data_IF_860102733794
#
_entry.id   IF_860102733794
#
_cell.length_a   1.000
_cell.length_b   1.000
_cell.length_c   1.000
_cell.angle_alpha   90.00
_cell.angle_beta   90.00
_cell.angle_gamma   90.00
#
_symmetry.space_group_name_H-M   'P 1'
#
loop_
_entity.id
_entity.type
_entity.pdbx_description
1 polymer ?
#
# COMPACT_ATOMS: atom_id res chain seq x y z
N UNK A 1 15.67 7.00 5.06
CA UNK A 1 15.77 8.52 5.08
C UNK A 1 14.60 9.33 5.64
N UNK A 2 14.93 10.26 6.46
CA UNK A 2 13.76 11.25 7.10
C UNK A 2 12.76 11.62 5.20
N UNK A 3 11.46 11.93 5.36
CA UNK A 3 10.74 12.46 4.64
C UNK A 3 11.46 13.88 4.59
N UNK A 4 11.62 14.44 5.60
CA UNK A 4 12.14 15.83 6.12
C UNK A 4 13.39 16.19 4.98
N UNK A 5 14.07 15.34 4.90
CA UNK A 5 15.40 15.07 4.42
C UNK A 5 15.26 15.55 2.98
N UNK A 6 14.59 14.41 2.21
CA UNK A 6 14.38 14.53 0.99
C UNK A 6 13.49 15.79 0.59
N UNK A 7 12.24 16.30 0.93
CA UNK A 7 11.52 16.92 0.73
C UNK A 7 11.63 18.23 1.01
N UNK A 8 12.83 19.04 0.97
CA UNK A 8 13.22 20.00 1.39
C UNK A 8 12.58 21.26 -0.02
N UNK A 9 12.58 22.57 0.64
CA UNK A 9 12.01 23.78 -0.21
C UNK A 9 13.15 23.84 -1.36
N UNK A 10 14.73 23.64 -1.06
CA UNK A 10 15.26 23.80 -2.10
C UNK A 10 15.19 22.72 -3.27
N UNK A 11 14.79 21.18 -2.45
CA UNK A 11 15.07 20.41 -3.70
C UNK A 11 13.76 20.37 -4.78
N UNK A 12 12.89 20.86 -3.47
CA UNK A 12 11.39 20.88 -4.56
C UNK A 12 11.34 22.37 -5.71
N UNK A 13 12.33 23.41 -5.29
CA UNK A 13 12.49 24.18 -6.32
C UNK A 13 13.65 23.57 -7.58
N UNK A 14 14.26 22.97 -6.86
CA UNK A 14 15.05 22.11 -8.01
C UNK A 14 14.36 21.70 -9.44
N UNK A 15 13.01 20.70 -9.17
CA UNK A 15 11.83 20.24 -9.29
C UNK A 15 11.41 21.34 -10.36
N UNK A 16 11.13 22.31 -9.41
CA UNK A 16 10.19 23.34 -10.84
C UNK A 16 11.09 23.92 -11.69
N UNK A 17 12.37 23.87 -11.21
CA UNK A 17 13.39 24.31 -12.45
C UNK A 17 13.44 23.65 -13.63
N UNK A 18 13.02 22.18 -13.58
CA UNK A 18 13.18 21.39 -14.65
C UNK A 18 14.81 20.47 -14.11
N UNK A 19 14.66 20.33 -13.19
CA UNK A 19 16.50 19.83 -12.91
C UNK A 19 16.55 18.39 -13.24
N UNK A 20 17.00 17.59 -14.25
CA UNK A 20 16.69 16.01 -14.33
C UNK A 20 17.53 15.55 -13.26
N UNK A 21 18.49 16.48 -12.99
CA UNK A 21 19.42 15.20 -11.27
C UNK A 21 18.51 15.21 -9.94
N UNK A 22 17.94 16.46 -10.26
CA UNK A 22 16.75 16.29 -9.05
C UNK A 22 15.30 15.29 -9.02
N UNK A 23 14.76 15.34 -10.50
CA UNK A 23 13.54 14.59 -11.16
C UNK A 23 14.22 12.80 -10.50
N UNK A 24 15.69 12.59 -10.98
CA UNK A 24 16.00 11.21 -10.99
C UNK A 24 16.42 10.95 -9.45
N UNK A 25 16.58 12.01 -8.70
CA UNK A 25 16.58 11.65 -7.32
C UNK A 25 15.12 11.31 -6.68
N UNK A 26 14.12 11.83 -7.32
CA UNK A 26 12.83 11.70 -6.37
C UNK A 26 12.30 10.42 -7.17
N UNK A 27 12.64 10.29 -7.94
CA UNK A 27 11.98 8.88 -9.21
C UNK A 27 12.48 7.91 -8.19
N UNK A 28 13.80 7.55 -7.55
CA UNK A 28 14.12 6.96 -7.24
C UNK A 28 13.61 6.42 -5.84
N UNK A 29 12.95 7.48 -5.20
CA UNK A 29 11.91 7.49 -4.01
C UNK A 29 10.44 7.17 -4.40
N UNK A 30 10.40 6.97 -5.05
CA UNK A 30 9.12 6.59 -6.28
C UNK A 30 7.77 7.91 -6.21
N UNK A 31 8.94 9.42 -6.14
CA UNK A 31 8.01 10.38 -6.15
C UNK A 31 8.35 10.78 -7.57
N UNK A 32 7.54 10.86 -9.22
CA UNK A 32 8.16 10.78 -10.36
C UNK A 32 5.99 11.42 -10.60
N UNK A 33 6.10 12.67 -11.78
CA UNK A 33 5.06 13.37 -12.01
C UNK A 33 4.12 12.60 -12.28
N UNK A 34 2.49 12.89 -12.61
CA UNK A 34 1.54 12.68 -13.10
C UNK A 34 1.58 12.50 -14.36
N UNK A 35 0.94 11.60 -15.25
CA UNK A 35 0.59 12.08 -16.97
C UNK A 35 0.44 12.66 -17.20
N UNK A 36 0.99 13.37 -17.82
CA UNK A 36 0.37 15.54 -18.22
C UNK A 36 1.00 16.49 -17.08
N UNK A 37 1.17 16.25 -16.09
CA UNK A 37 1.86 17.19 -14.80
C UNK A 37 3.38 17.18 -15.69
N UNK A 38 3.70 19.07 -14.94
CA UNK A 38 4.83 19.35 -15.82
C UNK A 38 5.37 19.31 -14.59
N UNK A 39 6.83 20.50 -14.75
CA UNK A 39 7.84 19.84 -13.22
C UNK A 39 7.27 21.12 -12.38
N UNK A 40 6.34 22.09 -12.67
CA UNK A 40 5.71 22.99 -11.58
C UNK A 40 4.83 22.84 -10.89
N UNK A 41 3.64 22.16 -11.54
CA UNK A 41 2.73 20.91 -11.22
C UNK A 41 2.99 19.93 -10.22
N UNK A 42 4.22 19.61 -10.67
CA UNK A 42 5.04 18.27 -9.71
C UNK A 42 5.61 18.68 -8.37
N UNK A 43 6.40 20.01 -8.72
CA UNK A 43 6.72 20.70 -7.64
C UNK A 43 5.77 21.32 -6.60
N UNK A 44 4.68 21.69 -7.08
CA UNK A 44 3.20 22.14 -6.40
C UNK A 44 3.06 21.18 -5.59
N UNK A 45 2.78 19.55 -5.88
CA UNK A 45 2.05 18.73 -5.40
C UNK A 45 3.29 17.75 -4.49
N UNK A 46 4.57 18.38 -4.55
CA UNK A 46 5.70 17.64 -3.62
C UNK A 46 5.85 18.80 -2.51
N UNK A 47 5.36 19.71 -2.71
CA UNK A 47 5.48 21.32 -1.27
C UNK A 47 4.16 20.75 -0.49
N UNK A 48 2.70 20.67 -1.25
CA UNK A 48 2.05 19.68 -0.62
C UNK A 48 1.65 18.49 0.55
N UNK A 49 2.32 17.51 0.05
CA UNK A 49 2.68 16.58 0.72
C UNK A 49 3.64 16.58 2.10
N UNK A 50 4.91 17.38 1.28
CA UNK A 50 5.67 17.64 2.80
C UNK A 50 5.33 18.57 3.70
N UNK A 51 3.86 19.44 3.27
CA UNK A 51 3.32 20.19 4.60
C UNK A 51 2.27 19.13 5.20
N UNK A 52 1.87 18.45 4.45
CA UNK A 52 0.68 17.12 5.09
C UNK A 52 1.54 16.19 6.04
N UNK A 53 3.16 15.89 5.62
CA UNK A 53 3.76 15.41 6.35
C UNK A 53 4.49 15.76 7.62
N UNK A 54 5.05 16.93 7.68
CA UNK A 54 4.91 17.37 8.47
C UNK A 54 3.73 17.99 9.69
N UNK A 55 2.62 18.57 8.60
CA UNK A 55 1.82 18.70 10.02
C UNK A 55 1.53 17.29 10.79
N UNK A 56 1.13 15.77 9.54
CA UNK A 56 0.85 14.49 10.57
C UNK A 56 1.97 14.21 11.68
N UNK A 57 3.27 14.40 11.39
CA UNK A 57 3.99 14.74 12.33
C UNK A 57 4.04 15.47 13.83
N UNK A 58 3.63 16.74 13.26
CA UNK A 58 3.29 17.71 14.64
C UNK A 58 2.52 17.46 15.53
N UNK A 59 1.33 17.05 15.00
CA UNK A 59 -0.11 16.56 15.53
C UNK A 59 0.38 14.83 16.10
N UNK A 60 0.85 14.49 15.70
CA UNK A 60 1.62 12.96 16.43
C UNK A 60 2.33 13.31 18.01
N UNK A 61 3.03 14.12 17.51
CA UNK A 61 3.68 14.69 18.46
C UNK A 61 3.04 15.51 19.81
N UNK A 62 2.30 16.08 19.77
CA UNK A 62 1.25 17.18 20.43
C UNK A 62 0.23 16.70 21.03
N UNK A 63 -0.69 15.67 19.94
CA UNK A 63 -1.67 15.06 20.27
C UNK A 63 -1.70 13.47 20.72
N UNK A 64 -0.49 12.98 20.63
CA UNK A 64 -0.37 11.34 20.34
C UNK A 64 -0.95 10.65 19.75
N UNK A 65 -1.90 11.14 19.13
CA UNK A 65 -2.89 10.02 18.21
C UNK A 65 -3.54 11.41 17.08
N UNK A 66 -3.91 10.72 16.01
CA UNK A 66 -4.42 11.37 14.74
C UNK A 66 -5.39 10.74 14.02
N UNK A 67 -6.24 11.19 13.37
CA UNK A 67 -7.58 10.36 12.80
C UNK A 67 -7.42 10.78 11.23
N UNK A 68 -6.90 10.45 10.36
CA UNK A 68 -6.30 10.84 8.69
C UNK A 68 -7.69 10.19 8.23
N UNK A 69 -8.63 9.38 8.67
CA UNK A 69 -9.91 8.48 7.80
C UNK A 69 -10.46 8.30 9.16
N UNK A 70 -11.87 8.75 8.99
CA UNK A 70 -12.94 8.51 9.85
C UNK A 70 -12.92 6.89 10.91
N UNK A 71 -12.41 6.44 11.67
CA UNK A 71 -12.93 5.07 12.43
C UNK A 71 -11.22 4.41 12.71
N UNK A 72 -10.18 5.62 11.81
CA UNK A 72 -9.06 4.91 11.87
C UNK A 72 -7.62 6.05 12.76
N UNK A 73 -7.77 5.59 14.33
CA UNK A 73 -6.96 6.28 14.73
C UNK A 73 -5.41 5.63 14.79
N UNK A 74 -4.38 6.41 14.06
CA UNK A 74 -3.49 6.48 14.08
C UNK A 74 -2.63 7.32 15.51
N UNK A 75 -1.56 6.20 16.35
CA UNK A 75 -0.60 6.63 17.32
C UNK A 75 0.74 6.73 17.23
N UNK A 76 1.21 7.85 17.59
CA UNK A 76 2.68 7.91 17.95
C UNK A 76 3.39 6.41 17.70
N UNK A 77 2.71 5.90 19.18
CA UNK A 77 3.67 4.38 19.53
C UNK A 77 2.93 3.26 18.94
N UNK A 78 2.60 3.45 17.76
CA UNK A 78 2.05 2.71 16.61
C UNK A 78 2.98 2.95 15.56
N UNK A 79 3.79 3.77 15.07
CA UNK A 79 4.41 3.86 14.12
C UNK A 79 5.78 2.82 13.86
N UNK A 80 5.09 2.15 12.26
CA UNK A 80 6.63 1.37 12.10
C UNK A 80 7.94 1.87 12.44
N UNK A 81 8.67 1.09 13.32
CA UNK A 81 9.97 1.73 12.85
C UNK A 81 10.81 1.13 11.53
N UNK A 82 11.25 2.27 11.44
CA UNK A 82 12.64 2.43 10.23
C UNK A 82 13.33 0.61 10.12
N UNK A 83 13.77 0.28 11.10
CA UNK A 83 14.33 -0.85 10.79
C UNK A 83 13.35 -2.24 9.91
N UNK A 84 12.27 -1.84 10.65
CA UNK A 84 11.10 -3.41 10.31
C UNK A 84 10.90 -2.86 8.66
N UNK A 85 10.43 -1.59 8.67
CA UNK A 85 10.55 -1.00 7.19
C UNK A 85 11.15 -1.44 5.88
N UNK A 86 12.55 -1.46 6.92
CA UNK A 86 13.87 -1.09 5.86
C UNK A 86 14.00 -2.62 5.15
N UNK A 87 13.19 -4.01 5.70
CA UNK A 87 13.41 -4.79 4.45
C UNK A 87 12.59 -5.13 3.55
N UNK A 88 11.30 -4.25 3.76
CA UNK A 88 9.83 -4.39 2.78
C UNK A 88 10.57 -2.71 1.72
N UNK A 89 11.35 -1.63 2.36
CA UNK A 89 12.03 -0.95 1.16
C UNK A 89 13.63 -1.62 0.73
N UNK A 90 14.31 -2.78 0.41
CA UNK A 90 14.88 -3.29 -0.12
C UNK A 90 13.66 -4.09 -0.82
N UNK A 91 13.28 -4.93 -0.76
CA UNK A 91 12.33 -5.75 -1.65
C UNK A 91 11.78 -4.77 -2.63
N UNK A 92 11.32 -3.16 -2.16
CA UNK A 92 10.89 -2.72 -3.66
C UNK A 92 12.24 -2.12 -4.52
N UNK A 93 12.96 -1.61 -3.74
CA UNK A 93 14.31 -1.49 -4.51
C UNK A 93 14.57 -2.46 -5.68
N UNK A 94 15.39 -3.46 -5.06
CA UNK A 94 15.32 -4.89 -5.79
C UNK A 94 14.56 -5.21 -7.11
N UNK A 95 13.43 -5.00 -6.84
CA UNK A 95 11.99 -5.29 -8.09
C UNK A 95 11.61 -4.30 -9.05
N UNK A 96 12.06 -2.95 -8.50
CA UNK A 96 11.69 -1.62 -9.07
C UNK A 96 12.81 -0.58 -9.46
N UNK A 97 13.82 -0.48 -8.62
CA UNK A 97 14.68 0.14 -8.07
C UNK A 97 14.00 1.89 -7.49
N UNK A 98 13.21 1.16 -6.85
CA UNK A 98 12.39 2.38 -5.92
C UNK A 98 12.11 2.04 -4.62
N UNK A 99 12.95 3.13 -3.82
CA UNK A 99 12.79 3.41 -2.27
C UNK A 99 11.76 3.93 -1.65
N UNK A 100 10.51 4.13 -1.63
CA UNK A 100 9.96 5.09 -0.54
C UNK A 100 9.50 5.02 0.64
N UNK A 101 10.96 5.08 1.30
CA UNK A 101 11.56 6.01 3.00
C UNK A 101 10.46 6.74 3.30
N UNK A 102 10.15 7.82 2.24
CA UNK A 102 9.14 8.62 2.48
C UNK A 102 7.92 8.55 3.60
N UNK A 103 7.39 7.15 2.94
CA UNK A 103 6.24 6.91 3.53
C UNK A 103 5.79 6.66 4.97
N UNK A 104 5.16 7.25 5.39
CA UNK A 104 4.84 7.17 6.77
C UNK A 104 3.86 5.29 6.56
N UNK A 105 4.03 4.96 7.83
CA UNK A 105 3.47 3.42 8.49
C UNK A 105 3.24 2.99 9.64
N UNK A 106 2.03 1.87 9.58
CA UNK A 106 1.46 2.64 11.51
C UNK A 106 0.66 0.63 11.68
N UNK A 107 1.15 0.53 12.78
CA UNK A 107 0.51 -0.33 12.96
C UNK A 107 -1.14 -0.14 13.76
N UNK A 108 -2.54 -1.28 13.51
CA UNK A 108 -3.62 -0.52 13.67
C UNK A 108 -3.92 -1.87 14.42
N UNK A 109 -4.22 -1.55 15.36
CA UNK A 109 -5.53 -2.53 16.19
C UNK A 109 -6.61 -3.05 16.10
N UNK A 110 -7.11 -2.16 15.27
CA UNK A 110 -8.70 -2.34 14.96
C UNK A 110 -9.34 -3.32 13.77
N UNK A 111 -10.07 -4.41 14.49
CA UNK A 111 -10.74 -5.53 13.58
C UNK A 111 -11.39 -5.00 11.75
N UNK A 112 -10.29 -4.65 11.38
CA UNK A 112 -10.63 -4.63 9.66
C UNK A 112 -11.01 -6.10 9.03
N UNK A 113 -11.99 -6.43 9.81
CA UNK A 113 -11.83 -8.10 9.81
C UNK A 113 -10.90 -9.28 9.31
N UNK A 114 -11.54 -10.43 9.95
CA UNK A 114 -10.47 -11.48 9.86
C UNK A 114 -8.92 -11.59 9.05
N UNK A 115 -9.62 -11.56 7.85
CA UNK A 115 -8.39 -11.53 6.45
C UNK A 115 -7.50 -10.42 6.42
N UNK A 116 -8.19 -9.40 6.80
CA UNK A 116 -7.51 -7.87 6.47
C UNK A 116 -5.85 -8.11 7.04
N UNK A 117 -4.69 -8.17 5.90
CA UNK A 117 -3.53 -7.42 6.36
C UNK A 117 -3.28 -6.26 6.83
N UNK A 118 -3.36 -5.06 5.98
CA UNK A 118 -3.08 -3.88 5.64
C UNK A 118 -3.50 -3.51 4.59
N UNK A 119 -3.26 -2.22 4.30
CA UNK A 119 -3.70 -1.27 3.34
C UNK A 119 -3.26 0.18 3.03
N UNK A 120 -3.01 1.18 2.42
CA UNK A 120 -2.58 2.05 1.97
C UNK A 120 -3.90 2.86 1.79
N UNK A 121 -3.45 4.21 2.80
CA UNK A 121 -4.53 5.12 2.46
C UNK A 121 -3.98 6.71 1.91
N UNK A 122 -4.85 6.97 1.11
CA UNK A 122 -4.34 8.38 0.65
C UNK A 122 -5.44 9.33 0.81
N UNK A 123 -4.34 10.83 1.42
CA UNK A 123 -5.97 12.03 0.99
C UNK A 123 -5.18 12.71 -0.14
N UNK A 124 -7.22 12.78 -0.91
CA UNK A 124 -6.50 13.07 -2.35
C UNK A 124 -6.51 15.05 -2.58
N UNK A 125 -6.19 15.25 -1.47
CA UNK A 125 -6.16 16.99 -1.58
C UNK A 125 -4.79 17.18 -1.00
N UNK A 126 -4.55 16.38 -0.25
CA UNK A 126 -2.65 16.71 -0.06
C UNK A 126 -1.92 15.99 -0.48
N UNK A 127 -2.25 14.59 -1.05
CA UNK A 127 -1.32 13.46 -1.72
C UNK A 127 -0.56 12.79 -0.57
N UNK A 128 -0.79 13.05 0.77
CA UNK A 128 -0.41 12.54 1.72
C UNK A 128 -0.99 10.81 1.53
N UNK A 129 0.22 9.75 1.48
CA UNK A 129 -0.21 8.56 1.44
C UNK A 129 0.88 7.81 2.94
N UNK A 130 0.29 7.21 3.45
CA UNK A 130 0.51 6.42 4.42
C UNK A 130 0.23 4.93 4.16
N UNK A 131 0.69 3.74 4.70
CA UNK A 131 -0.16 2.79 5.47
C UNK A 131 0.06 2.06 6.72
N UNK A 132 -1.06 0.96 6.86
CA UNK A 132 -1.69 0.47 7.96
C UNK A 132 -0.73 -0.84 7.78
N UNK A 133 -0.98 -1.76 8.86
CA UNK A 133 -0.60 -3.16 8.88
C UNK A 133 -1.44 -3.65 10.22
N UNK A 134 -1.56 -4.42 10.17
CA UNK A 134 -2.23 -5.24 11.42
C UNK A 134 -1.63 -5.49 12.97
N UNK A 135 -1.60 -5.20 14.03
CA UNK A 135 -0.88 -4.72 15.08
C UNK A 135 0.02 -6.49 15.04
N UNK A 136 -0.73 -7.53 14.91
CA UNK A 136 -0.20 -8.58 15.18
C UNK A 136 1.23 -8.65 14.39
N UNK A 137 1.50 -7.81 13.40
CA UNK A 137 2.51 -7.66 12.82
C UNK A 137 3.87 -7.23 14.04
N UNK A 138 3.21 -6.76 14.43
CA UNK A 138 4.35 -5.96 15.52
C UNK A 138 5.21 -7.46 16.38
N UNK A 139 4.75 -8.21 16.29
CA UNK A 139 5.07 -9.44 17.17
C UNK A 139 5.52 -10.81 16.54
N UNK A 140 5.01 -10.64 15.51
CA UNK A 140 4.66 -11.87 14.06
C UNK A 140 5.37 -11.27 12.93
N UNK A 141 6.74 -12.19 12.03
CA UNK A 141 6.92 -12.14 10.71
C UNK A 141 5.56 -12.37 10.07
N UNK A 142 5.19 -13.31 10.22
CA UNK A 142 3.71 -14.06 9.63
C UNK A 142 2.45 -14.29 10.55
N UNK A 143 1.20 -13.52 9.57
CA UNK A 143 -0.11 -13.70 10.25
C UNK A 143 -1.07 -14.41 8.94
N UNK A 144 -1.29 -15.56 9.28
CA UNK A 144 -2.14 -16.57 8.53
C UNK A 144 -1.40 -16.58 7.26
N UNK A 145 -2.22 -16.38 5.65
CA UNK A 145 -1.26 -16.31 4.45
C UNK A 145 -0.18 -15.28 4.36
N UNK A 146 -0.26 -14.39 5.06
CA UNK A 146 0.95 -12.99 4.81
C UNK A 146 2.07 -12.65 5.40
N UNK A 147 3.25 -12.55 4.99
CA UNK A 147 4.52 -12.31 5.72
C UNK A 147 4.40 -10.55 5.84
N UNK A 148 5.19 -10.14 6.85
CA UNK A 148 5.09 -8.84 7.34
C UNK A 148 5.82 -7.98 6.28
N UNK A 149 7.00 -8.09 5.54
CA UNK A 149 7.67 -7.87 4.66
C UNK A 149 7.56 -7.24 3.20
N UNK A 150 6.42 -8.88 2.78
CA UNK A 150 5.64 -9.19 1.77
C UNK A 150 4.76 -7.88 1.51
N UNK A 151 3.56 -7.47 2.66
CA UNK A 151 2.34 -6.99 2.98
C UNK A 151 2.64 -5.30 2.97
N UNK A 152 4.41 -4.93 3.38
CA UNK A 152 4.80 -3.45 3.54
C UNK A 152 5.14 -3.43 2.55
N UNK A 153 5.98 -4.47 1.33
CA UNK A 153 6.43 -3.98 0.40
C UNK A 153 5.66 -3.51 -0.75
N UNK A 154 4.55 -4.51 -0.61
CA UNK A 154 3.22 -4.36 -1.58
C UNK A 154 2.30 -3.39 -1.09
N UNK A 155 1.88 -2.63 -0.03
CA UNK A 155 1.85 -0.86 0.37
C UNK A 155 2.18 -0.21 -0.24
N UNK A 156 3.80 -0.29 0.10
CA UNK A 156 4.65 0.94 -0.36
C UNK A 156 4.90 0.72 -1.81
N UNK A 157 4.55 -0.02 -2.51
CA UNK A 157 4.25 -0.19 -4.29
C UNK A 157 3.04 0.68 -4.68
N UNK A 158 1.93 0.43 -4.02
CA UNK A 158 1.04 1.18 -3.95
C UNK A 158 1.11 2.50 -4.21
N UNK A 159 1.73 3.52 -2.79
CA UNK A 159 2.24 3.99 -2.16
C UNK A 159 3.67 5.04 -3.87
N UNK A 160 4.30 4.31 -3.88
CA UNK A 160 5.24 4.65 -5.21
C UNK A 160 4.49 4.76 -6.80
N UNK A 161 3.38 4.18 -6.83
CA UNK A 161 2.54 3.99 -8.24
C UNK A 161 1.38 5.17 -8.17
N UNK A 162 0.97 5.63 -6.92
CA UNK A 162 -0.38 6.94 -6.93
C UNK A 162 -0.43 7.73 -7.97
N UNK A 163 0.42 8.58 -8.14
CA UNK A 163 0.48 9.74 -9.44
C UNK A 163 0.28 8.85 -10.71
N UNK A 164 0.33 7.64 -10.47
CA UNK A 164 -0.16 6.97 -12.28
C UNK A 164 -1.40 6.82 -12.19
N UNK A 165 -2.07 6.71 -11.05
CA UNK A 165 -4.05 6.40 -10.93
C UNK A 165 -4.31 5.32 -12.14
N UNK A 166 -3.16 4.07 -12.20
CA UNK A 166 -4.10 3.37 -13.30
C UNK A 166 -4.14 1.73 -12.34
N UNK A 167 -5.46 2.08 -11.80
CA UNK A 167 -6.36 0.68 -10.87
C UNK A 167 -5.33 -0.77 -11.64
N UNK A 168 -5.85 -0.67 -12.93
CA UNK A 168 -5.59 -1.87 -14.15
C UNK A 168 -4.04 -2.56 -13.03
N UNK A 169 -2.95 -1.80 -13.31
CA UNK A 169 -1.57 -2.18 -13.19
C UNK A 169 -1.02 -2.28 -11.44
N UNK A 170 -2.06 -1.48 -11.02
CA UNK A 170 -1.33 -1.08 -9.40
C UNK A 170 -1.39 -2.58 -8.68
N UNK A 171 -1.97 -3.30 -8.79
CA UNK A 171 -2.38 -4.63 -7.80
C UNK A 171 -1.50 -5.72 -8.36
N UNK A 172 -1.23 -5.47 -9.95
CA UNK A 172 -0.36 -6.41 -10.52
C UNK A 172 1.06 -6.16 -10.02
N UNK A 173 1.74 -4.87 -9.91
CA UNK A 173 2.93 -4.50 -9.41
C UNK A 173 2.91 -4.82 -8.29
N UNK A 174 2.29 -4.55 -7.02
CA UNK A 174 1.69 -4.50 -5.88
C UNK A 174 2.29 -6.19 -5.72
N UNK A 175 1.13 -7.06 -6.25
CA UNK A 175 1.60 -8.35 -6.42
C UNK A 175 2.83 -9.01 -6.60
N UNK A 176 3.66 -8.40 -7.32
CA UNK A 176 4.85 -9.06 -7.90
C UNK A 176 6.33 -9.34 -6.31
N UNK A 177 5.37 -8.49 -5.17
CA UNK A 177 5.97 -8.72 -4.03
C UNK A 177 6.03 -9.64 -3.11
N UNK A 178 4.81 -10.40 -3.90
CA UNK A 178 5.07 -11.86 -2.84
C UNK A 178 5.37 -13.10 -3.37
N UNK A 179 6.00 -13.90 -2.27
CA UNK A 179 7.33 -15.09 -2.89
C UNK A 179 6.26 -15.90 -3.58
N UNK A 180 5.27 -16.14 -3.19
CA UNK A 180 4.75 -17.57 -3.72
C UNK A 180 4.01 -17.09 -4.97
N UNK A 181 4.24 -17.94 -6.08
CA UNK A 181 3.86 -17.62 -7.68
C UNK A 181 2.39 -17.51 -7.53
N UNK A 182 1.93 -18.68 -6.77
CA UNK A 182 0.08 -18.50 -6.72
C UNK A 182 -0.57 -17.17 -6.07
N UNK A 183 0.44 -16.41 -5.34
CA UNK A 183 -0.23 -15.11 -4.62
C UNK A 183 0.26 -14.31 -6.24
N UNK A 184 1.50 -14.13 -6.74
CA UNK A 184 1.81 -13.30 -7.88
C UNK A 184 0.63 -13.69 -9.13
N UNK A 185 0.04 -14.98 -9.08
CA UNK A 185 -0.17 -15.26 -10.71
C UNK A 185 -1.85 -14.41 -10.21
N UNK A 186 -2.59 -15.00 -9.10
CA UNK A 186 -4.04 -14.63 -8.57
C UNK A 186 -4.18 -13.64 -8.24
N UNK A 187 -3.31 -12.59 -7.46
CA UNK A 187 -2.92 -11.88 -6.70
C UNK A 187 -3.37 -10.49 -7.62
N UNK A 188 -2.70 -10.62 -9.45
CA UNK A 188 -2.91 -9.92 -10.56
C UNK A 188 -4.06 -10.08 -11.09
N UNK A 189 -5.29 -11.06 -10.89
CA UNK A 189 -6.69 -11.57 -11.45
C UNK A 189 -7.58 -10.85 -10.68
N UNK A 190 -7.49 -10.11 -9.32
CA UNK A 190 -8.73 -9.53 -8.94
C UNK A 190 -8.21 -8.26 -8.27
N UNK A 191 -8.80 -7.37 -9.74
CA UNK A 191 -8.78 -5.76 -9.68
C UNK A 191 -10.07 -5.28 -8.86
N UNK A 192 -11.32 -5.78 -8.80
CA UNK A 192 -12.46 -5.68 -7.76
C UNK A 192 -12.62 -5.91 -6.68
N UNK A 193 -13.13 -5.46 -5.63
CA UNK A 193 -13.94 -6.95 -4.72
C UNK A 193 -15.06 -7.66 -4.68
N UNK A 194 -15.01 -7.81 -5.84
CA UNK A 194 -16.34 -8.81 -6.41
C UNK A 194 -15.84 -9.87 -7.53
N UNK A 195 -14.37 -9.25 -7.88
CA UNK A 195 -13.53 -10.50 -8.62
C UNK A 195 -13.53 -11.65 -7.54
N UNK A 196 -12.99 -11.27 -6.58
CA UNK A 196 -12.83 -12.86 -5.39
C UNK A 196 -14.05 -13.62 -5.38
N UNK A 197 -15.08 -12.91 -4.96
CA UNK A 197 -16.75 -13.23 -4.56
C UNK A 197 -16.92 -13.97 -5.91
N UNK A 198 -16.53 -13.73 -7.30
CA UNK A 198 -17.03 -14.18 -8.75
C UNK A 198 -16.19 -15.09 -8.82
N UNK A 199 -14.92 -15.70 -8.06
CA UNK A 199 -14.02 -16.64 -8.27
C UNK A 199 -14.58 -17.93 -7.31
N UNK A 200 -14.37 -17.38 -5.79
CA UNK A 200 -14.93 -18.28 -4.95
C UNK A 200 -16.15 -19.14 -5.07
N UNK A 201 -17.38 -18.17 -5.30
CA UNK A 201 -18.36 -18.43 -5.36
C UNK A 201 -19.02 -19.87 -5.92
N UNK A 202 -18.09 -20.13 -7.23
CA UNK A 202 -18.46 -21.47 -7.87
C UNK A 202 -17.78 -22.81 -7.29
N UNK A 203 -16.68 -22.78 -6.58
CA UNK A 203 -15.70 -23.37 -5.80
C UNK A 203 -16.27 -23.87 -4.76
N UNK A 204 -16.95 -23.00 -3.93
CA UNK A 204 -18.35 -23.18 -2.97
C UNK A 204 -19.58 -23.83 -3.20
N UNK A 205 -19.91 -23.52 -4.27
CA UNK A 205 -21.43 -24.47 -4.68
C UNK A 205 -21.00 -25.64 -5.34
N UNK A 206 -19.58 -25.51 -5.97
CA UNK A 206 -19.50 -26.96 -6.75
C UNK A 206 -19.75 -28.26 -5.42
N UNK A 207 -19.49 -28.39 -4.66
CA UNK A 207 -19.46 -29.42 -3.69
C UNK A 207 -20.97 -29.58 -3.26
N UNK A 208 -21.75 -28.47 -3.01
CA UNK A 208 -23.40 -28.69 -3.00
C UNK A 208 -23.82 -28.73 -3.92
N UNK A 209 -23.67 -28.53 -4.88
CA UNK A 209 -24.55 -29.49 -6.40
C UNK A 209 -24.16 -30.49 -6.60
N UNK A 210 -22.66 -31.38 -6.31
CA UNK A 210 -22.33 -32.53 -6.48
C UNK A 210 -22.94 -33.09 -5.46
N UNK A 211 -23.72 -32.76 -4.61
CA UNK A 211 -24.29 -33.63 -2.79
C UNK A 211 -25.76 -33.21 -3.61
N UNK A 212 -26.68 -32.75 -3.99
CA UNK A 212 -27.81 -32.23 -4.73
C UNK A 212 -27.98 -33.32 -6.01
N UNK A 213 -26.69 -33.04 -7.06
CA UNK A 213 -27.14 -34.18 -7.89
C UNK A 213 -26.91 -35.94 -7.54
N UNK A 214 -26.43 -36.32 -6.77
CA UNK A 214 -26.25 -37.09 -5.91
C UNK A 214 -27.43 -37.52 -5.24
N UNK A 215 -27.66 -37.49 -4.35
CA UNK A 215 -28.81 -36.92 -3.77
C UNK A 215 -30.83 -37.32 -4.63
N UNK A 216 -30.71 -36.53 -6.21
CA UNK A 216 -31.15 -36.62 -6.94
C UNK A 216 -30.91 -38.09 -7.90
N UNK A 217 -30.02 -38.75 -7.82
CA UNK A 217 -29.64 -39.89 -9.00
C UNK A 217 -30.03 -41.29 -8.02
N UNK A 218 -29.87 -41.27 -6.50
CA UNK A 218 -30.42 -41.78 -6.03
C UNK A 218 -31.95 -42.27 -5.62
N UNK A 219 -32.68 -41.11 -5.52
CA UNK A 219 -34.40 -41.29 -5.71
C UNK A 219 -34.78 -41.54 -6.83
N UNK A 220 -34.17 -41.65 -8.06
CA UNK A 220 -34.79 -42.18 -9.51
C UNK A 220 -34.53 -43.54 -10.13
N UNK A 221 -33.34 -44.31 -8.46
CA UNK A 221 -32.97 -45.66 -8.84
C UNK A 221 -34.05 -46.53 -8.09
N UNK A 222 -34.55 -46.03 -7.20
CA UNK A 222 -35.36 -46.87 -5.88
C UNK A 222 -37.10 -47.00 -6.25
#
# INVERSE_FOLDING_TARGET
MSASTLLTGKAIAEIAGGSASALRKFDRHGLFPAPGEDCQQFAERLSRLATALDELEKNLAQQGSVEPCSGIELRKNSAIPAAITGEALEKTCKLYDVKPDWVPGFFADESFGMLWGGCALTDPESNLVLFIIRKAFLKKRKFLVYDRQELMAHELTHAAHQSINEIKYEEYFAYRTAQSALRRFFGGCFISKYDSLCFLLPILLLPVVRQVAKQRQTRNTG
#
